data_IF_087613282479
#
_entry.id   IF_087613282479
#
_cell.length_a   1.000
_cell.length_b   1.000
_cell.length_c   1.000
_cell.angle_alpha   90.00
_cell.angle_beta   90.00
_cell.angle_gamma   90.00
#
_symmetry.space_group_name_H-M   'P 1'
#
loop_
_entity.id
_entity.type
_entity.pdbx_description
1 polymer ?
#
# COMPACT_ATOMS: atom_id res chain seq x y z
N UNK A 1 -2.32 -21.48 30.41
CA UNK A 1 -2.94 -20.82 29.51
C UNK A 1 -4.41 -20.18 29.38
N UNK A 2 -4.21 -18.68 29.15
CA UNK A 2 -5.11 -17.51 29.85
C UNK A 2 -6.42 -17.76 28.52
N UNK A 3 -7.25 -18.54 28.78
CA UNK A 3 -8.72 -18.59 27.85
C UNK A 3 -9.21 -17.46 27.46
N UNK A 4 -9.37 -16.35 28.22
CA UNK A 4 -9.88 -14.90 27.99
C UNK A 4 -8.72 -14.43 26.59
N UNK A 5 -7.61 -14.65 26.62
CA UNK A 5 -6.47 -14.12 25.72
C UNK A 5 -6.47 -14.94 24.27
N UNK A 6 -7.30 -16.03 24.28
CA UNK A 6 -7.07 -17.41 22.79
C UNK A 6 -8.68 -16.79 22.59
N UNK A 7 -9.61 -16.42 23.18
CA UNK A 7 -10.85 -15.94 22.37
C UNK A 7 -10.81 -14.87 21.84
N UNK A 8 -9.72 -13.55 22.73
CA UNK A 8 -9.60 -12.22 22.15
C UNK A 8 -8.95 -12.25 21.13
N UNK A 9 -7.79 -13.42 20.74
CA UNK A 9 -6.63 -13.39 19.84
C UNK A 9 -7.86 -13.98 18.81
N UNK A 10 -9.03 -15.20 18.47
CA UNK A 10 -9.86 -15.88 17.90
C UNK A 10 -10.63 -14.68 16.97
N UNK A 11 -11.13 -13.64 17.88
CA UNK A 11 -11.94 -12.26 17.40
C UNK A 11 -11.08 -11.37 16.91
N UNK A 12 -10.23 -11.43 16.80
CA UNK A 12 -8.78 -10.22 16.02
C UNK A 12 -8.92 -10.53 14.77
N UNK A 13 -8.69 -12.52 14.88
CA UNK A 13 -7.78 -13.06 13.76
C UNK A 13 -9.29 -13.06 12.71
N UNK A 14 -10.51 -13.15 13.22
CA UNK A 14 -11.71 -13.23 12.49
C UNK A 14 -12.33 -11.70 11.71
N UNK A 15 -11.74 -10.79 12.20
CA UNK A 15 -11.68 -9.22 11.72
C UNK A 15 -10.47 -9.09 10.40
N UNK A 16 -9.21 -9.73 11.07
CA UNK A 16 -8.17 -9.56 10.03
C UNK A 16 -7.98 -10.46 8.87
N UNK A 17 -8.85 -11.54 9.07
CA UNK A 17 -9.44 -12.30 7.20
C UNK A 17 -10.02 -11.59 6.90
N UNK A 18 -11.02 -10.75 6.88
CA UNK A 18 -11.58 -9.94 6.58
C UNK A 18 -11.18 -8.65 5.92
N UNK A 19 -9.92 -8.30 6.84
CA UNK A 19 -9.40 -6.84 6.52
C UNK A 19 -8.54 -6.84 7.17
N UNK A 20 -7.16 -5.57 6.18
CA UNK A 20 -6.38 -5.51 6.89
C UNK A 20 -6.46 -4.15 7.46
N UNK A 21 -5.33 -4.46 8.52
CA UNK A 21 -4.71 -3.28 9.48
C UNK A 21 -3.59 -2.83 8.61
N UNK A 22 -3.66 -1.43 8.54
CA UNK A 22 -2.33 -0.98 7.92
C UNK A 22 -1.73 -0.54 8.79
N UNK A 23 -0.41 -0.52 8.88
CA UNK A 23 0.80 0.51 10.17
C UNK A 23 0.79 1.59 10.51
N UNK A 24 -0.38 2.42 10.97
CA UNK A 24 0.13 3.81 11.22
C UNK A 24 -0.50 4.67 12.92
N UNK A 25 0.10 5.47 13.29
CA UNK A 25 0.49 6.34 14.37
C UNK A 25 0.14 7.76 14.72
N UNK A 26 -0.25 8.00 15.56
CA UNK A 26 -0.76 9.37 15.75
C UNK A 26 0.50 10.11 15.12
N UNK A 27 -0.62 11.35 14.73
CA UNK A 27 0.13 11.90 13.43
C UNK A 27 -0.44 11.95 12.30
N UNK A 28 -0.52 10.58 12.30
CA UNK A 28 -1.18 10.11 10.50
C UNK A 28 -2.71 10.74 10.27
N UNK A 29 -2.73 10.80 8.99
CA UNK A 29 -4.26 11.00 7.88
C UNK A 29 -4.77 9.66 7.55
N UNK A 30 -5.80 9.46 8.29
CA UNK A 30 -6.20 8.14 7.79
C UNK A 30 -7.87 8.32 7.26
N UNK A 31 -8.31 8.06 6.01
CA UNK A 31 -9.43 7.82 6.12
C UNK A 31 -10.30 5.97 6.42
N UNK A 32 -11.01 6.16 7.21
CA UNK A 32 -11.85 5.01 7.37
C UNK A 32 -13.31 5.47 7.05
N UNK A 33 -13.12 3.73 6.54
CA UNK A 33 -14.75 3.30 5.55
C UNK A 33 -15.53 2.77 6.65
N UNK A 34 -16.77 3.96 7.12
CA UNK A 34 -17.50 3.04 7.85
C UNK A 34 -18.87 2.29 7.41
N UNK A 35 -19.13 1.22 7.79
CA UNK A 35 -20.96 0.94 7.65
C UNK A 35 -21.73 1.75 8.27
N UNK A 36 -22.27 2.43 7.39
CA UNK A 36 -23.43 2.99 8.67
C UNK A 36 -24.90 2.43 8.15
N UNK A 37 -25.46 1.80 9.01
CA UNK A 37 -27.22 0.99 8.77
C UNK A 37 -28.31 2.54 8.96
N UNK A 38 -28.79 2.52 7.79
CA UNK A 38 -29.62 3.56 7.84
C UNK A 38 -31.50 2.79 7.30
N UNK A 39 -31.94 3.17 8.45
CA UNK A 39 -33.42 2.23 8.53
C UNK A 39 -33.94 1.78 9.34
N UNK A 40 -34.60 1.02 9.85
CA UNK A 40 -35.45 0.44 10.41
C UNK A 40 -36.20 -1.07 10.02
N UNK A 41 -36.30 -2.44 10.26
CA UNK A 41 -36.83 -3.08 9.94
C UNK A 41 -36.48 -3.96 8.43
N UNK A 42 -37.32 -3.89 7.50
CA UNK A 42 -37.18 -4.47 6.06
C UNK A 42 -36.55 -3.35 5.21
N UNK A 43 -36.48 -2.13 6.00
CA UNK A 43 -35.42 -1.18 4.91
C UNK A 43 -34.61 -0.65 5.37
N UNK A 44 -33.75 -1.95 5.65
CA UNK A 44 -32.42 -1.68 6.02
C UNK A 44 -30.91 -1.92 5.09
N UNK A 45 -30.53 -0.44 5.03
CA UNK A 45 -29.88 0.07 3.62
C UNK A 45 -28.52 -0.15 4.36
N UNK A 46 -27.52 -0.84 4.00
CA UNK A 46 -25.96 -0.45 4.82
C UNK A 46 -25.16 0.62 3.21
N UNK A 47 -24.81 1.57 3.86
CA UNK A 47 -23.90 2.47 2.86
C UNK A 47 -22.61 2.65 3.60
N UNK A 48 -21.22 3.07 2.83
CA UNK A 48 -19.64 3.52 3.17
C UNK A 48 -20.05 4.83 3.47
N UNK A 49 -19.37 5.27 4.52
CA UNK A 49 -19.24 6.47 5.14
C UNK A 49 -17.76 7.00 5.24
N UNK A 50 -16.88 7.45 4.67
CA UNK A 50 -15.58 8.06 4.44
C UNK A 50 -15.76 9.06 6.19
N UNK A 51 -14.51 8.36 6.62
CA UNK A 51 -14.81 9.65 7.88
C UNK A 51 -12.98 9.74 7.97
N UNK A 52 -12.44 10.87 7.13
CA UNK A 52 -11.36 11.46 6.85
C UNK A 52 -10.52 12.24 8.40
N UNK A 53 -9.54 11.96 8.67
CA UNK A 53 -8.54 13.07 9.99
C UNK A 53 -7.25 12.96 10.25
N UNK A 54 -7.24 13.43 11.25
CA UNK A 54 -5.96 13.24 11.91
C UNK A 54 -6.16 12.28 12.72
N UNK A 55 -4.93 11.40 13.63
CA UNK A 55 -5.13 10.32 14.11
C UNK A 55 -4.34 11.31 15.23
N UNK A 56 -5.35 11.59 16.17
CA UNK A 56 -4.72 12.12 17.90
C UNK A 56 -4.40 11.05 18.53
N UNK A 57 -4.41 9.93 19.17
CA UNK A 57 -4.95 8.90 19.87
C UNK A 57 -4.68 7.52 19.61
N UNK A 58 -4.27 6.98 19.98
CA UNK A 58 -3.76 5.35 19.99
C UNK A 58 -4.06 4.33 21.34
N UNK A 59 -5.05 4.04 21.63
CA UNK A 59 -5.26 3.17 23.32
C UNK A 59 -5.90 2.15 23.43
N UNK A 60 -5.51 1.36 24.14
CA UNK A 60 -5.93 0.42 24.99
C UNK A 60 -5.00 -0.92 24.34
N UNK A 61 -5.28 -2.16 23.85
CA UNK A 61 -4.80 -3.10 23.40
C UNK A 61 -4.99 -4.42 23.11
N UNK A 62 -4.84 -5.25 22.43
CA UNK A 62 -5.47 -6.63 21.98
C UNK A 62 -6.80 -6.18 21.69
N UNK A 63 -7.66 -6.77 21.55
CA UNK A 63 -9.16 -7.00 20.92
C UNK A 63 -9.66 -5.16 21.46
N UNK A 64 -9.34 -4.68 22.12
CA UNK A 64 -9.77 -3.45 22.90
C UNK A 64 -8.92 -2.63 22.26
N UNK A 65 -8.34 -2.22 21.44
CA UNK A 65 -7.19 -1.57 21.03
C UNK A 65 -8.23 -0.28 19.84
N UNK A 66 -8.31 0.86 20.40
CA UNK A 66 -8.87 1.80 19.41
C UNK A 66 -7.84 2.94 18.95
N UNK A 67 -8.71 3.72 18.01
CA UNK A 67 -7.44 4.92 17.70
C UNK A 67 -8.87 6.01 17.34
N UNK A 68 -8.52 7.23 18.17
CA UNK A 68 -9.44 8.33 17.53
C UNK A 68 -8.74 9.23 17.05
N UNK A 69 -10.01 9.79 15.86
CA UNK A 69 -9.42 10.48 14.57
C UNK A 69 -9.86 11.97 14.70
N UNK A 70 -9.75 12.95 13.92
CA UNK A 70 -9.71 14.01 14.35
C UNK A 70 -10.23 14.71 13.02
N UNK A 71 -11.19 16.04 13.19
CA UNK A 71 -11.31 16.63 12.08
C UNK A 71 -11.69 17.91 12.19
N UNK A 72 -11.87 18.81 11.26
CA UNK A 72 -13.02 20.15 11.24
C UNK A 72 -13.98 19.30 10.36
N UNK A 73 -15.04 19.50 10.98
CA UNK A 73 -16.29 19.68 9.72
C UNK A 73 -17.00 21.00 10.14
N UNK A 74 -17.46 21.76 9.04
CA UNK A 74 -18.01 23.13 9.24
C UNK A 74 -17.56 23.86 10.10
N UNK A 75 -16.32 24.20 10.13
CA UNK A 75 -15.95 24.84 11.18
C UNK A 75 -15.85 24.37 13.12
N UNK A 76 -16.62 23.36 12.91
CA UNK A 76 -16.10 22.59 14.49
C UNK A 76 -15.53 21.30 14.22
N UNK A 77 -14.87 20.91 15.75
CA UNK A 77 -13.79 20.02 15.73
C UNK A 77 -14.70 18.77 15.69
N UNK A 78 -15.07 18.18 15.27
CA UNK A 78 -15.27 16.24 15.72
C UNK A 78 -14.57 15.76 15.47
N UNK A 79 -14.40 14.39 16.79
CA UNK A 79 -13.94 13.52 17.08
C UNK A 79 -14.49 12.34 17.61
N UNK A 80 -14.08 11.47 16.23
CA UNK A 80 -14.28 9.96 16.21
C UNK A 80 -13.73 8.75 17.19
N UNK A 81 -13.48 8.11 17.97
CA UNK A 81 -12.87 6.91 18.29
C UNK A 81 -13.61 5.63 17.51
N UNK A 82 -12.64 4.49 17.12
CA UNK A 82 -12.72 3.39 16.68
C UNK A 82 -11.90 2.43 17.02
N UNK A 83 -12.75 1.75 17.60
CA UNK A 83 -12.02 0.32 17.90
C UNK A 83 -11.21 -0.67 16.34
N UNK A 84 -9.92 -0.77 16.69
CA UNK A 84 -9.24 -1.26 15.61
C UNK A 84 -10.09 -2.40 15.12
N UNK A 85 -10.56 -3.56 16.08
CA UNK A 85 -11.20 -4.55 15.79
C UNK A 85 -12.63 -4.27 15.20
N UNK A 86 -13.20 -3.36 14.92
CA UNK A 86 -14.95 -3.45 14.15
C UNK A 86 -15.50 -3.85 13.51
N UNK A 87 -16.20 -4.71 13.20
CA UNK A 87 -16.79 -5.19 11.88
C UNK A 87 -17.79 -4.33 11.33
N UNK A 88 -17.95 -2.95 11.67
CA UNK A 88 -18.16 -1.71 11.09
C UNK A 88 -17.20 -1.05 10.56
N UNK A 89 -16.21 -1.26 10.66
CA UNK A 89 -15.28 -0.50 9.53
C UNK A 89 -14.96 -1.47 8.59
N UNK A 90 -15.27 -1.02 7.33
CA UNK A 90 -14.95 -1.83 5.99
C UNK A 90 -13.84 -1.56 5.60
N UNK A 91 -12.71 -0.25 5.76
CA UNK A 91 -11.07 0.18 5.78
C UNK A 91 -10.51 0.98 5.88
N UNK A 92 -9.15 0.71 6.50
CA UNK A 92 -8.74 1.98 6.50
C UNK A 92 -7.78 2.36 6.00
N UNK A 93 -7.37 3.58 5.27
CA UNK A 93 -6.33 3.80 4.47
C UNK A 93 -5.37 4.76 4.55
N UNK A 94 -4.12 4.59 4.79
CA UNK A 94 -3.13 6.26 5.12
C UNK A 94 -3.01 6.82 4.43
N UNK A 95 -3.67 7.70 4.43
CA UNK A 95 -3.53 8.85 3.26
C UNK A 95 -2.16 9.62 3.06
N UNK A 96 -2.04 10.05 4.55
CA UNK A 96 -0.98 10.92 4.62
C UNK A 96 -0.20 10.42 6.26
N UNK A 97 1.39 10.54 6.30
CA UNK A 97 1.85 9.91 7.50
C UNK A 97 2.31 11.97 7.90
N UNK A 98 2.33 11.70 9.50
CA UNK A 98 2.96 13.09 9.92
C UNK A 98 3.62 13.10 10.84
N UNK A 99 4.41 13.69 10.99
CA UNK A 99 5.89 13.85 11.58
C UNK A 99 5.41 14.50 13.46
N UNK A 100 5.27 14.00 14.27
CA UNK A 100 5.19 14.08 15.53
C UNK A 100 5.84 13.51 16.87
N UNK A 101 6.27 14.37 17.90
CA UNK A 101 6.81 13.76 19.22
C UNK A 101 5.64 13.14 19.93
N UNK A 102 4.85 13.65 20.07
CA UNK A 102 3.72 13.18 21.30
C UNK A 102 2.65 12.39 20.64
N UNK A 103 2.70 11.27 21.59
CA UNK A 103 2.06 10.41 21.54
C UNK A 103 0.61 10.14 21.14
N UNK A 104 0.12 11.17 21.87
CA UNK A 104 -1.18 11.71 22.38
C UNK A 104 -1.19 12.94 21.98
N UNK A 105 -1.91 13.61 20.75
CA UNK A 105 -1.96 15.01 20.20
C UNK A 105 -3.23 16.09 20.86
N UNK A 106 -3.48 16.11 21.56
CA UNK A 106 -5.02 16.61 22.63
C UNK A 106 -4.68 17.82 22.64
N UNK A 107 -3.18 18.49 22.09
CA UNK A 107 -3.11 19.85 22.04
C UNK A 107 -3.45 20.15 20.73
N UNK A 108 -3.84 19.73 20.10
CA UNK A 108 -4.76 19.87 18.50
C UNK A 108 -6.22 20.06 19.25
N UNK A 109 -6.70 20.00 20.19
CA UNK A 109 -8.11 20.80 20.31
C UNK A 109 -8.01 22.49 20.47
N UNK A 110 -6.95 23.03 20.72
CA UNK A 110 -6.59 24.14 21.02
C UNK A 110 -6.09 25.08 19.67
N UNK A 111 -6.08 24.11 18.72
CA UNK A 111 -5.25 24.58 17.26
C UNK A 111 -6.10 24.94 16.27
N UNK A 112 -5.75 26.00 15.47
CA UNK A 112 -6.45 26.12 14.50
C UNK A 112 -5.61 26.73 13.38
N UNK A 113 -6.29 26.49 11.98
CA UNK A 113 -5.57 26.89 10.87
C UNK A 113 -4.00 26.45 10.92
N UNK A 114 -3.08 27.45 10.88
CA UNK A 114 -1.85 26.95 10.17
C UNK A 114 -1.09 26.07 11.48
N UNK A 115 -1.34 26.75 12.84
CA UNK A 115 -0.93 26.18 14.11
C UNK A 115 -1.57 24.60 14.43
N UNK A 116 -2.48 23.95 13.60
CA UNK A 116 -2.82 22.91 13.96
C UNK A 116 -2.17 22.30 12.60
N UNK A 117 -1.27 22.60 11.90
CA UNK A 117 -0.84 21.64 10.41
C UNK A 117 0.17 20.81 11.06
N UNK A 118 0.22 19.55 10.79
CA UNK A 118 1.35 18.70 11.12
C UNK A 118 2.22 19.02 10.05
N UNK A 119 3.42 18.90 10.04
CA UNK A 119 4.46 18.52 9.09
C UNK A 119 4.68 17.10 8.34
N UNK A 120 4.59 17.22 7.16
CA UNK A 120 4.57 15.51 6.97
C UNK A 120 6.21 14.87 7.60
N UNK A 121 6.15 13.33 7.54
CA UNK A 121 6.76 12.77 7.93
C UNK A 121 7.94 11.96 6.40
N UNK A 122 8.67 12.68 6.33
CA UNK A 122 9.75 11.84 4.87
C UNK A 122 10.66 11.63 5.14
N UNK A 123 10.85 10.32 6.25
CA UNK A 123 12.07 9.46 6.61
C UNK A 123 11.59 7.95 5.52
N UNK A 124 12.50 7.66 5.58
CA UNK A 124 12.79 6.19 4.67
C UNK A 124 11.70 5.52 5.28
N UNK A 125 10.91 5.07 6.76
CA UNK A 125 10.31 4.49 6.94
C UNK A 125 8.79 4.75 6.38
N UNK A 126 8.42 5.93 6.39
CA UNK A 126 7.59 6.87 5.71
C UNK A 126 7.21 6.42 4.34
N UNK A 127 8.82 6.44 3.51
CA UNK A 127 8.31 6.19 2.22
C UNK A 127 7.98 4.72 2.07
N UNK A 128 8.73 3.54 2.76
CA UNK A 128 8.22 2.23 2.68
C UNK A 128 7.02 2.13 3.34
N UNK A 129 6.46 2.88 4.05
CA UNK A 129 5.20 2.68 4.82
C UNK A 129 3.70 3.25 3.56
N UNK A 130 4.15 4.23 3.01
CA UNK A 130 3.51 4.82 1.89
C UNK A 130 3.39 3.94 0.39
N UNK A 131 4.42 3.14 0.52
CA UNK A 131 4.47 2.70 -0.85
C UNK A 131 3.65 1.20 -0.26
N UNK A 132 2.42 1.76 -0.56
CA UNK A 132 1.62 0.33 -0.85
C UNK A 132 1.68 0.53 -2.55
N UNK A 133 3.02 0.02 -3.07
CA UNK A 133 3.44 0.15 -4.31
C UNK A 133 2.31 -1.03 -5.19
N UNK A 134 1.72 0.00 -5.93
CA UNK A 134 0.35 -0.71 -6.51
C UNK A 134 0.87 -1.34 -8.35
N UNK A 135 2.08 -1.83 -7.93
CA UNK A 135 3.00 -2.19 -9.18
C UNK A 135 3.00 -0.90 -10.02
N UNK A 136 4.03 -1.27 -11.26
CA UNK A 136 3.67 -0.60 -12.54
C UNK A 136 2.74 0.16 -12.83
N UNK A 137 2.64 1.26 -14.00
CA UNK A 137 1.94 1.47 -14.99
C UNK A 137 1.95 0.53 -16.17
N UNK A 138 0.25 -0.22 -16.72
CA UNK A 138 0.54 -0.88 -17.58
C UNK A 138 0.85 -0.07 -19.02
N UNK A 139 1.93 -0.84 -19.01
CA UNK A 139 2.74 -0.51 -20.73
C UNK A 139 1.56 -1.02 -21.88
N UNK A 140 1.98 -0.74 -22.74
CA UNK A 140 0.99 -0.60 -23.86
C UNK A 140 2.17 -1.67 -24.80
N UNK A 141 1.31 -2.86 -25.82
CA UNK A 141 1.82 -3.60 -26.49
C UNK A 141 1.34 -5.38 -25.96
N UNK A 142 1.95 -6.24 -26.41
CA UNK A 142 1.79 -7.93 -25.91
C UNK A 142 3.16 -8.16 -24.75
N UNK A 143 2.65 -8.46 -23.49
CA UNK A 143 3.67 -8.98 -23.08
C UNK A 143 5.06 -9.86 -23.46
N UNK A 144 6.00 -9.42 -22.93
CA UNK A 144 7.26 -9.89 -23.41
C UNK A 144 7.41 -11.20 -22.52
N UNK A 145 8.15 -12.08 -23.14
CA UNK A 145 8.46 -13.54 -22.50
C UNK A 145 9.41 -13.58 -21.53
N UNK A 146 8.84 -13.07 -20.22
CA UNK A 146 10.13 -13.06 -19.38
C UNK A 146 10.63 -14.44 -18.39
N UNK A 147 10.37 -15.49 -18.80
CA UNK A 147 10.77 -16.78 -18.96
C UNK A 147 12.42 -16.69 -19.72
N UNK A 148 12.44 -15.76 -20.28
CA UNK A 148 14.28 -15.84 -20.97
C UNK A 148 14.61 -15.07 -20.04
N UNK A 149 14.45 -14.35 -18.99
CA UNK A 149 15.82 -13.72 -17.77
C UNK A 149 15.44 -15.25 -17.23
N UNK A 150 16.92 -15.38 -16.41
CA UNK A 150 17.61 -16.46 -15.65
C UNK A 150 16.94 -16.18 -14.25
N UNK A 151 16.30 -17.52 -13.66
CA UNK A 151 15.72 -17.64 -12.33
C UNK A 151 13.90 -16.74 -12.14
N UNK A 152 13.59 -16.48 -13.74
CA UNK A 152 12.32 -16.57 -13.50
C UNK A 152 11.10 -17.44 -14.49
N UNK A 153 10.75 -18.69 -13.58
CA UNK A 153 9.57 -19.16 -13.63
C UNK A 153 8.33 -18.90 -14.27
N UNK A 154 7.47 -19.49 -15.11
CA UNK A 154 6.45 -19.61 -15.66
C UNK A 154 5.25 -18.79 -14.48
N UNK A 155 5.53 -18.99 -13.26
CA UNK A 155 4.64 -18.54 -11.81
C UNK A 155 5.09 -16.94 -12.00
N UNK A 156 6.56 -17.06 -11.79
CA UNK A 156 7.09 -15.90 -11.18
C UNK A 156 6.69 -14.87 -12.52
N UNK A 157 6.93 -15.17 -13.61
CA UNK A 157 6.47 -14.29 -14.78
C UNK A 157 4.83 -13.91 -14.57
N UNK A 158 4.21 -14.86 -14.45
CA UNK A 158 2.35 -14.67 -13.94
C UNK A 158 2.09 -13.60 -12.87
N UNK A 159 3.24 -13.68 -11.90
CA UNK A 159 2.96 -12.79 -10.55
C UNK A 159 3.76 -11.34 -10.97
N UNK A 160 4.67 -10.98 -11.67
CA UNK A 160 5.03 -10.17 -12.34
C UNK A 160 4.43 -9.20 -13.17
N UNK A 161 3.37 -10.14 -13.83
CA UNK A 161 2.26 -9.77 -14.34
C UNK A 161 0.90 -9.18 -13.72
N UNK A 162 0.70 -9.34 -12.35
CA UNK A 162 -0.22 -8.74 -11.76
C UNK A 162 0.83 -7.96 -11.02
N UNK A 163 1.50 -7.41 -10.64
CA UNK A 163 2.32 -5.71 -10.86
C UNK A 163 2.31 -4.95 -11.72
N UNK A 164 1.91 -5.39 -12.69
CA UNK A 164 1.56 -4.73 -14.40
C UNK A 164 3.16 -4.36 -15.16
N UNK A 165 4.32 -5.43 -14.59
CA UNK A 165 5.64 -5.68 -15.21
C UNK A 165 4.78 -6.49 -16.26
N UNK A 166 4.80 -6.21 -17.82
CA UNK A 166 4.91 -6.85 -18.81
C UNK A 166 6.18 -6.70 -19.87
N UNK A 167 6.83 -5.75 -19.42
CA UNK A 167 7.76 -5.45 -20.70
C UNK A 167 9.43 -5.82 -20.19
N UNK A 168 10.12 -6.12 -20.88
CA UNK A 168 11.43 -6.01 -20.87
C UNK A 168 12.51 -4.62 -20.60
N UNK A 169 11.58 -3.82 -21.15
CA UNK A 169 11.57 -2.18 -20.87
C UNK A 169 11.63 -1.45 -19.99
N UNK A 170 10.72 -2.03 -19.04
CA UNK A 170 10.61 -2.18 -17.41
C UNK A 170 11.39 -2.49 -16.65
N UNK A 171 11.88 -3.72 -16.81
CA UNK A 171 13.01 -4.55 -16.11
C UNK A 171 14.51 -3.96 -15.78
N UNK A 172 14.73 -3.45 -17.34
CA UNK A 172 15.49 -2.90 -17.56
C UNK A 172 15.98 -1.31 -16.97
N UNK A 173 15.15 -0.99 -16.96
CA UNK A 173 15.09 0.75 -16.19
C UNK A 173 14.46 0.41 -14.71
N UNK A 174 14.67 0.03 -14.03
CA UNK A 174 14.29 -0.35 -12.88
C UNK A 174 15.33 0.13 -11.49
N UNK A 175 14.60 1.38 -11.48
CA UNK A 175 15.85 2.03 -9.88
C UNK A 175 16.10 0.71 -8.61
N UNK A 176 16.31 1.96 -7.94
CA UNK A 176 16.73 0.60 -6.41
C UNK A 176 15.35 0.93 -5.91
N UNK A 177 14.89 1.39 -6.18
CA UNK A 177 13.38 1.22 -5.43
C UNK A 177 12.59 0.71 -5.87
N UNK A 178 12.00 0.49 -7.62
CA UNK A 178 11.36 -0.32 -8.04
C UNK A 178 12.08 -2.10 -7.62
N UNK A 179 13.47 -2.04 -7.84
CA UNK A 179 13.85 -3.54 -7.53
C UNK A 179 13.68 -4.01 -5.63
N UNK A 180 13.65 -2.65 -5.19
CA UNK A 180 13.11 -3.42 -3.18
C UNK A 180 11.91 -3.84 -3.55
N UNK A 181 11.19 -2.81 -3.83
CA UNK A 181 9.33 -3.08 -4.14
C UNK A 181 9.12 -4.74 -4.66
N UNK A 182 9.85 -4.60 -6.16
CA UNK A 182 9.26 -6.42 -6.57
C UNK A 182 9.80 -7.06 -5.89
N UNK A 183 10.79 -7.00 -4.77
CA UNK A 183 11.53 -8.45 -4.19
C UNK A 183 10.43 -8.36 -2.82
N UNK A 184 10.30 -7.53 -2.68
CA UNK A 184 9.59 -7.65 -1.47
C UNK A 184 7.82 -7.88 -1.53
N UNK A 185 7.46 -7.43 -2.21
CA UNK A 185 5.82 -7.81 -3.42
C UNK A 185 5.98 -9.61 -3.81
N UNK A 186 7.53 -9.91 -3.90
CA UNK A 186 7.41 -11.32 -4.66
C UNK A 186 8.02 -12.24 -4.23
N UNK A 187 8.27 -11.73 -2.49
CA UNK A 187 9.30 -12.35 -1.91
C UNK A 187 10.49 -13.00 -1.89
N UNK A 188 11.19 -12.64 -3.27
CA UNK A 188 12.15 -12.81 -3.87
C UNK A 188 13.48 -13.17 -3.17
N UNK A 189 13.76 -12.20 -2.15
CA UNK A 189 15.03 -12.04 -0.55
C UNK A 189 16.11 -12.00 -1.75
N UNK A 190 16.40 -10.81 -2.23
CA UNK A 190 17.08 -10.14 -2.88
C UNK A 190 17.71 -11.36 -4.69
N UNK A 191 16.79 -11.88 -4.80
CA UNK A 191 16.85 -13.21 -6.54
C UNK A 191 17.23 -11.71 -7.71
N UNK A 192 16.75 -10.49 -7.87
CA UNK A 192 16.74 -9.81 -9.05
C UNK A 192 18.25 -9.27 -8.86
N UNK A 193 18.76 -8.99 -8.15
CA UNK A 193 20.14 -8.29 -8.15
C UNK A 193 21.39 -9.64 -7.78
N UNK A 194 20.74 -10.96 -7.70
CA UNK A 194 21.95 -12.05 -7.81
C UNK A 194 21.65 -12.98 -8.79
N UNK A 195 20.20 -12.70 -9.70
CA UNK A 195 20.11 -13.48 -10.94
C UNK A 195 20.54 -12.30 -12.22
N UNK A 196 20.85 -10.74 -11.74
CA UNK A 196 20.97 -9.96 -12.81
C UNK A 196 19.95 -9.54 -13.71
N UNK A 197 18.91 -9.72 -13.52
CA UNK A 197 17.45 -9.93 -14.25
C UNK A 197 17.28 -8.02 -14.81
N UNK A 198 18.03 -7.11 -14.52
CA UNK A 198 17.94 -5.66 -15.57
C UNK A 198 19.33 -6.03 -16.52
N UNK A 199 20.15 -6.13 -16.28
CA UNK A 199 21.69 -6.91 -16.90
C UNK A 199 20.80 -7.69 -18.26
N UNK A 200 20.33 -8.84 -17.79
CA UNK A 200 19.50 -10.02 -18.40
C UNK A 200 18.53 -8.98 -19.57
N UNK A 201 17.91 -8.28 -19.30
CA UNK A 201 16.73 -7.86 -19.57
C UNK A 201 17.02 -6.38 -20.85
N UNK A 202 17.85 -5.63 -20.57
CA UNK A 202 19.03 -4.62 -21.48
C UNK A 202 19.54 -5.70 -22.65
N UNK A 203 20.29 -6.96 -22.41
CA UNK A 203 20.65 -7.70 -23.73
C UNK A 203 19.84 -8.40 -24.84
N UNK A 204 18.30 -8.81 -23.86
CA UNK A 204 16.80 -8.72 -25.11
C UNK A 204 16.68 -7.60 -25.51
N UNK A 205 16.24 -6.71 -24.94
CA UNK A 205 15.93 -5.64 -26.06
C UNK A 205 17.17 -5.26 -26.96
N UNK A 206 18.34 -5.27 -26.80
CA UNK A 206 19.43 -4.84 -27.48
C UNK A 206 19.48 -5.74 -28.79
N UNK A 207 19.32 -7.34 -28.21
CA UNK A 207 18.94 -8.15 -29.34
C UNK A 207 18.04 -7.97 -30.30
N UNK A 208 16.48 -7.99 -29.58
CA UNK A 208 15.49 -7.67 -30.78
C UNK A 208 15.59 -5.93 -31.40
N UNK A 209 16.47 -5.25 -30.94
CA UNK A 209 16.65 -4.12 -32.21
C UNK A 209 17.67 -4.74 -33.12
N UNK A 210 18.67 -5.37 -32.20
CA UNK A 210 19.23 -5.55 -34.01
C UNK A 210 19.00 -6.68 -35.13
N UNK A 211 17.83 -7.51 -34.71
CA UNK A 211 16.82 -8.49 -35.61
C UNK A 211 16.10 -7.30 -36.51
N UNK A 212 16.17 -6.50 -36.18
CA UNK A 212 15.37 -5.47 -36.70
C UNK A 212 16.32 -4.25 -37.88
N UNK A 213 16.99 -4.66 -38.03
CA UNK A 213 17.98 -3.80 -39.01
C UNK A 213 17.75 -4.34 -40.04
N UNK A 214 17.60 -4.22 -41.32
CA UNK A 214 17.75 -5.24 -42.43
C UNK A 214 18.48 -5.03 -43.05
N UNK A 215 18.92 -6.04 -43.57
CA UNK A 215 20.27 -6.45 -44.26
C UNK A 215 20.43 -5.84 -45.19
N UNK A 216 20.96 -4.52 -45.50
CA UNK A 216 21.29 -3.53 -46.74
C UNK A 216 21.72 -4.78 -47.71
N UNK A 217 20.95 -4.76 -48.69
CA UNK A 217 21.01 -5.80 -50.05
C UNK A 217 21.85 -4.99 -50.31
N UNK A 218 23.05 -5.57 -50.73
CA UNK A 218 24.46 -5.41 -51.83
C UNK A 218 23.81 -5.77 -53.16
N UNK A 219 23.24 -5.33 -53.44
CA UNK A 219 23.04 -4.75 -55.36
C UNK A 219 24.11 -4.44 -55.54
N UNK A 220 25.08 -5.78 -56.14
CA UNK A 220 25.17 -6.01 -57.53
C UNK A 220 25.78 -5.02 -58.25
N UNK A 221 27.18 -5.00 -58.52
CA UNK A 221 28.39 -3.74 -59.64
C UNK A 221 27.30 -5.10 -60.92
#
# INVERSE_FOLDING_TARGET
MNIIQELEREQMDAVLRTRSVPEFSPGDTVKVMVKVVEGEGKNRSSRLQAYEGVVIARSGGGLNESFTVRKISYGEGVERVFPIYSPYIAEIEVLRRGKVRRAKLYYLRGRRGRAARIVERTDARARRLNAQWKGFKKPKGEADDFTQIKGIDADLAARLRHLNCYKFDQVANFSDEDIANVDEALALKGQIERDDWVGEARRLLAEASAEEVPAEEENKA
#
